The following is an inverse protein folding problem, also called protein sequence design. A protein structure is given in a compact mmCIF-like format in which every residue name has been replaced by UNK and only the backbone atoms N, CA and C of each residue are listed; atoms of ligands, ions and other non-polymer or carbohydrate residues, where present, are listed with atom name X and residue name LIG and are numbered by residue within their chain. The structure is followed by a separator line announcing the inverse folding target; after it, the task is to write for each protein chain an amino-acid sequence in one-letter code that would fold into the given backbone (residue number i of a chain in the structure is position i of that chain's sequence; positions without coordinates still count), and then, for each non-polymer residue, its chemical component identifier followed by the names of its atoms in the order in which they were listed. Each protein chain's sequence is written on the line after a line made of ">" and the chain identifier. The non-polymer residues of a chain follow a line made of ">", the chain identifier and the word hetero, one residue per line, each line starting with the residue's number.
data_IF_154872502320
#
_entry.id   IF_154872502320
#
_cell.length_a   1.000
_cell.length_b   1.000
_cell.length_c   1.000
_cell.angle_alpha   90.00
_cell.angle_beta   90.00
_cell.angle_gamma   90.00
#
_symmetry.space_group_name_H-M   'P 1'
#
loop_
_entity.id
_entity.type
_entity.pdbx_description
1 polymer ?
#
# COMPACT_ATOMS: atom_id res chain seq x y z
N UNK A 1 1.39 8.27 -3.52
CA UNK A 1 -0.30 7.77 -2.58
C UNK A 1 -0.60 6.62 -2.40
N UNK A 2 -0.82 5.79 -3.45
CA UNK A 2 -1.95 4.25 -3.85
C UNK A 2 -0.35 3.64 -2.47
N UNK A 3 0.86 4.14 -2.69
CA UNK A 3 2.42 2.98 -2.46
C UNK A 3 1.78 2.25 -0.76
N UNK A 4 1.83 3.96 -0.55
CA UNK A 4 1.21 4.04 1.21
C UNK A 4 0.35 2.85 1.74
N UNK A 5 -0.70 2.84 1.25
CA UNK A 5 -1.91 2.14 1.62
C UNK A 5 -1.25 0.68 1.60
N UNK A 6 -0.29 0.05 0.40
CA UNK A 6 0.36 -1.07 0.11
C UNK A 6 0.69 -1.14 1.73
N UNK A 7 1.98 -0.29 1.85
CA UNK A 7 2.51 -0.31 3.15
C UNK A 7 2.49 -0.21 4.24
N UNK A 8 1.08 0.40 4.48
CA UNK A 8 0.14 0.08 5.73
C UNK A 8 -0.08 -0.58 6.63
N UNK A 9 -0.45 -1.27 8.07
CA UNK A 9 -0.63 -2.17 9.13
C UNK A 9 -1.78 -2.72 7.85
N UNK A 10 -2.54 -1.84 7.90
CA UNK A 10 -3.77 -2.47 6.73
C UNK A 10 -3.27 -3.11 5.49
N UNK A 11 -2.00 -3.07 5.03
CA UNK A 11 -1.82 -3.49 3.61
C UNK A 11 -1.58 -4.45 3.51
N UNK A 12 -0.81 -5.58 4.97
CA UNK A 12 -0.54 -6.87 5.23
C UNK A 12 -2.03 -7.69 4.86
N UNK A 13 -3.14 -7.38 5.32
CA UNK A 13 -4.52 -7.63 5.16
C UNK A 13 -4.84 -7.40 3.33
N UNK A 14 -4.62 -6.23 2.98
CA UNK A 14 -5.29 -6.19 1.52
C UNK A 14 -3.96 -7.50 1.03
N UNK A 15 -2.48 -7.42 0.89
CA UNK A 15 -1.93 -8.47 0.03
C UNK A 15 -2.58 -9.46 0.45
N UNK A 16 -2.68 -9.98 1.40
CA UNK A 16 -3.51 -11.34 1.63
C UNK A 16 -4.79 -11.69 1.24
N UNK A 17 -5.63 -10.90 1.02
CA UNK A 17 -6.73 -11.20 0.64
C UNK A 17 -7.08 -10.91 -0.95
N UNK A 18 -6.11 -10.24 -1.85
CA UNK A 18 -5.87 -9.99 -2.94
C UNK A 18 -5.38 -11.44 -3.45
N UNK A 19 -3.90 -11.80 -2.91
CA UNK A 19 -3.46 -12.81 -2.84
C UNK A 19 -4.71 -14.05 -2.77
N UNK A 20 -5.20 -14.43 -2.06
CA UNK A 20 -6.60 -15.48 -1.61
C UNK A 20 -7.70 -15.04 -3.19
N UNK A 21 -7.58 -14.00 -3.58
CA UNK A 21 -8.85 -14.07 -4.62
C UNK A 21 -8.16 -13.83 -6.28
N UNK A 22 -6.82 -14.41 -6.03
CA UNK A 22 -5.93 -14.59 -6.86
C UNK A 22 -6.04 -13.74 -8.09
N UNK A 23 -5.53 -12.56 -7.12
CA UNK A 23 -5.34 -10.54 -8.37
C UNK A 23 -3.86 -10.61 -8.22
N UNK A 24 -3.39 -10.64 -9.16
CA UNK A 24 -1.69 -10.05 -9.38
C UNK A 24 -1.99 -8.36 -8.46
N UNK A 25 -0.69 -8.59 -7.66
CA UNK A 25 -0.65 -7.36 -6.96
C UNK A 25 0.74 -6.52 -7.58
N UNK A 26 0.47 -5.23 -8.15
CA UNK A 26 1.95 -4.49 -8.99
C UNK A 26 1.54 -3.10 -7.94
N UNK A 27 2.57 -2.74 -7.85
CA UNK A 27 3.42 -1.43 -7.53
C UNK A 27 3.83 -0.42 -8.65
N UNK A 28 3.03 0.99 -8.82
CA UNK A 28 3.80 2.20 -9.78
C UNK A 28 3.30 3.28 -8.81
N UNK A 29 4.49 4.08 -9.40
CA UNK A 29 5.84 4.05 -10.19
C UNK A 29 6.80 4.08 -8.25
N UNK A 30 8.09 3.04 -8.40
CA UNK A 30 8.67 2.95 -6.79
C UNK A 30 9.96 3.40 -7.57
N UNK A 31 10.57 4.43 -7.21
CA UNK A 31 11.73 5.00 -7.70
C UNK A 31 12.79 5.34 -6.18
N UNK A 32 12.48 4.85 -5.10
CA UNK A 32 13.04 5.09 -3.87
C UNK A 32 13.59 3.27 -3.46
N UNK A 33 14.58 3.89 -2.96
CA UNK A 33 15.63 2.27 -2.58
C UNK A 33 14.60 1.23 -1.98
N UNK A 34 14.22 2.22 -0.32
CA UNK A 34 13.35 1.48 0.45
C UNK A 34 12.32 1.27 0.50
N UNK A 35 11.04 1.64 -0.94
CA UNK A 35 10.23 1.02 -1.44
C UNK A 35 10.13 -0.18 -2.30
N UNK A 36 11.66 -0.48 -3.10
CA UNK A 36 11.83 -1.47 -4.17
C UNK A 36 12.35 -2.75 -3.40
N UNK A 37 12.89 -2.71 -2.41
CA UNK A 37 13.33 -3.30 -0.99
C UNK A 37 11.79 -3.98 -0.75
N UNK A 38 11.02 -3.00 -0.11
CA UNK A 38 9.76 -3.63 0.44
C UNK A 38 9.09 -4.34 -0.53
N UNK A 39 8.74 -4.21 -2.02
CA UNK A 39 8.27 -4.84 -2.73
C UNK A 39 9.15 -6.28 -3.16
N UNK A 40 10.19 -5.86 -3.17
CA UNK A 40 10.68 -7.45 -3.05
C UNK A 40 10.85 -8.45 -2.24
N UNK A 41 10.94 -7.61 -0.74
CA UNK A 41 11.01 -8.79 0.43
C UNK A 41 8.81 -8.82 0.57
N UNK A 42 8.14 -8.13 -0.14
CA UNK A 42 6.59 -8.87 0.14
C UNK A 42 6.36 -9.47 -1.07
N UNK A 43 7.13 -10.11 -2.14
CA UNK A 43 7.26 -10.74 -2.97
C UNK A 43 5.64 -10.73 -3.50
N UNK A 44 5.89 -8.94 -4.31
CA UNK A 44 4.93 -8.52 -5.03
C UNK A 44 5.19 -9.00 -6.90
N UNK A 45 3.69 -9.26 -7.42
CA UNK A 45 3.73 -9.76 -8.46
C UNK A 45 4.75 -8.88 -9.57
N UNK A 46 4.47 -7.54 -9.35
CA UNK A 46 5.46 -6.41 -10.63
C UNK A 46 5.50 -5.48 -9.45
N UNK A 47 6.39 -4.85 -10.13
CA UNK A 47 7.01 -3.56 -9.89
C UNK A 47 7.11 -2.55 -11.24
N UNK A 48 6.72 -1.36 -11.19
CA UNK A 48 7.28 -0.41 -12.08
C UNK A 48 7.82 0.79 -11.81
N UNK A 49 9.09 0.67 -12.27
CA UNK A 49 10.65 1.20 -11.22
C UNK A 49 11.68 2.08 -13.12
N UNK A 50 11.66 3.05 -12.77
CA UNK A 50 12.68 3.52 -13.58
C UNK A 50 14.31 3.19 -13.69
N UNK A 51 14.25 2.34 -12.48
CA UNK A 51 15.85 1.78 -12.11
C UNK A 51 15.56 0.45 -12.10
N UNK A 52 15.26 -0.52 -13.03
CA UNK A 52 15.37 -1.62 -13.08
C UNK A 52 16.76 -2.53 -13.05
N UNK A 53 18.08 -2.16 -12.97
CA UNK A 53 18.99 -2.52 -12.63
C UNK A 53 19.15 -3.05 -10.64
N UNK A 54 18.56 -1.70 -10.11
CA UNK A 54 18.50 -1.45 -8.41
C UNK A 54 17.73 -2.21 -8.16
N UNK A 55 16.70 -2.91 -8.63
CA UNK A 55 15.27 -3.40 -8.33
C UNK A 55 16.52 -5.29 -7.93
N UNK A 56 16.95 -6.13 -9.22
CA UNK A 56 18.14 -7.27 -9.16
C UNK A 56 18.95 -7.04 -8.42
N UNK A 57 19.59 -5.79 -8.09
CA UNK A 57 20.93 -5.81 -7.03
C UNK A 57 19.64 -6.26 -5.81
N UNK A 58 18.81 -5.31 -5.31
CA UNK A 58 18.16 -5.96 -4.10
C UNK A 58 17.22 -7.40 -3.80
N UNK A 59 16.99 -7.96 -5.32
CA UNK A 59 15.84 -9.46 -5.49
C UNK A 59 17.74 -10.08 -4.74
N UNK A 60 18.34 -9.79 -5.35
CA UNK A 60 19.45 -10.96 -5.03
C UNK A 60 19.94 -10.72 -3.24
N UNK A 61 20.53 -9.60 -2.71
CA UNK A 61 20.39 -9.05 -1.69
C UNK A 61 19.46 -9.08 -0.60
N UNK A 62 18.52 -9.21 -0.62
CA UNK A 62 16.98 -9.55 -0.01
C UNK A 62 17.55 -11.22 0.08
N UNK A 63 18.06 -11.90 -0.69
CA UNK A 63 17.75 -13.75 -0.87
C UNK A 63 18.87 -13.98 -0.03
N UNK A 64 20.10 -13.28 0.57
CA UNK A 64 20.95 -13.30 1.53
C UNK A 64 20.98 -12.53 2.77
N UNK A 65 19.97 -11.78 3.11
CA UNK A 65 19.85 -10.84 3.96
C UNK A 65 18.22 -10.91 4.74
N UNK A 66 18.60 -11.72 5.59
CA UNK A 66 17.79 -12.56 6.82
C UNK A 66 17.40 -11.22 7.68
N UNK A 67 17.50 -9.63 7.64
CA UNK A 67 17.32 -8.31 7.50
C UNK A 67 15.49 -8.41 8.05
N UNK A 68 14.98 -8.18 9.52
CA UNK A 68 13.79 -8.05 9.67
C UNK A 68 13.41 -6.47 8.92
N UNK A 69 12.26 -6.12 8.40
CA UNK A 69 11.93 -5.27 7.77
C UNK A 69 11.47 -3.85 8.68
N UNK A 70 12.43 -3.34 10.08
CA UNK A 70 12.20 -2.30 10.42
C UNK A 70 12.13 -1.05 9.71
N UNK A 71 10.84 -0.84 9.47
CA UNK A 71 10.18 0.63 9.33
C UNK A 71 10.63 1.70 10.59
N UNK A 72 10.96 2.89 10.41
CA UNK A 72 11.03 3.94 11.16
C UNK A 72 9.23 4.33 11.95
N UNK A 73 9.44 4.24 12.70
CA UNK A 73 8.03 4.13 13.46
C UNK A 73 7.17 5.31 13.61
N UNK A 74 8.44 6.48 13.65
CA UNK A 74 7.51 7.73 12.53
C UNK A 74 6.87 8.02 11.63
N UNK A 75 7.30 6.94 10.71
CA UNK A 75 5.92 6.90 9.57
C UNK A 75 5.26 6.27 9.68
N UNK A 76 4.63 5.10 10.25
CA UNK A 76 3.73 4.22 10.64
C UNK A 76 2.81 5.23 11.05
N UNK A 77 3.60 5.51 12.44
CA UNK A 77 2.76 6.54 13.30
C UNK A 77 2.00 7.89 12.34
N UNK A 78 3.07 8.71 11.18
CA UNK A 78 1.86 9.55 10.19
C UNK A 78 0.87 9.01 9.25
N UNK A 79 0.91 7.39 9.15
CA UNK A 79 -0.17 7.07 8.13
C UNK A 79 -1.30 6.52 8.99
N UNK A 80 -0.72 6.19 10.28
CA UNK A 80 -2.26 6.00 10.94
C UNK A 80 -2.41 7.12 11.59
N UNK A 81 -2.32 8.57 11.65
CA UNK A 81 -2.86 9.75 11.77
C UNK A 81 -3.34 10.28 10.60
N UNK A 82 -3.00 9.73 9.36
CA UNK A 82 -3.74 10.19 7.99
C UNK A 82 -4.85 9.06 8.21
N UNK A 83 -4.92 7.74 8.28
CA UNK A 83 -5.82 6.97 8.46
C UNK A 83 -7.20 7.61 9.32
N UNK A 84 -6.65 7.73 10.93
CA UNK A 84 -7.84 8.23 11.86
C UNK A 84 -8.39 9.72 11.23
N UNK A 85 -7.65 10.56 10.47
CA UNK A 85 -8.49 11.77 9.98
C UNK A 85 -9.46 11.28 8.78
N UNK A 86 -9.61 10.27 8.54
CA UNK A 86 -10.01 10.11 7.05
C UNK A 86 -11.38 9.38 8.64
N UNK A 87 -11.24 8.68 8.86
CA UNK A 87 -12.26 8.20 9.86
C UNK A 87 -12.86 9.69 10.59
N UNK A 88 -12.21 9.83 11.45
CA UNK A 88 -13.28 11.44 12.37
C UNK A 88 -13.57 12.24 10.27
N UNK A 89 -13.39 12.92 9.64
CA UNK A 89 -14.19 13.49 8.47
C UNK A 89 -15.34 12.73 7.82
N UNK A 90 -15.04 11.29 7.65
CA UNK A 90 -16.66 10.29 7.28
C UNK A 90 -17.48 10.83 8.49
N UNK A 91 -16.60 10.66 10.05
CA UNK A 91 -17.90 10.62 10.91
C UNK A 91 -18.60 11.42 11.04
N UNK A 92 -17.82 12.73 10.88
CA UNK A 92 -18.29 14.19 10.83
C UNK A 92 -18.92 14.85 9.39
N UNK A 93 -18.88 14.10 8.87
CA UNK A 93 -19.21 14.37 7.36
C UNK A 93 -20.80 13.36 6.97
N UNK A 94 -20.59 12.17 7.37
CA UNK A 94 -21.83 11.36 7.95
C UNK A 94 -22.86 11.67 8.80
N UNK A 95 -22.43 12.51 9.81
CA UNK A 95 -23.43 13.32 10.75
C UNK A 95 -23.69 14.29 10.47
N UNK A 96 -23.31 14.93 9.44
CA UNK A 96 -24.24 16.32 8.87
C UNK A 96 -24.82 15.99 7.20
N UNK A 97 -24.64 14.96 6.86
CA UNK A 97 -24.71 15.03 5.45
C UNK A 97 -25.77 13.67 5.03
N UNK A 98 -25.61 12.67 6.33
CA UNK A 98 -26.53 11.25 6.43
C UNK A 98 -25.78 10.35 5.13
N UNK A 99 -25.55 9.39 5.79
CA UNK A 99 -24.39 8.01 5.65
C UNK A 99 -25.14 7.59 3.50
N UNK A 100 -25.61 8.18 3.24
CA UNK A 100 -26.13 8.10 1.83
C UNK A 100 -25.85 8.46 0.19
N UNK A 101 -24.28 9.36 0.66
CA UNK A 101 -23.54 9.75 -0.96
C UNK A 101 -22.77 8.51 -1.62
N UNK A 102 -22.91 7.12 -1.07
CA UNK A 102 -22.31 6.02 -1.78
C UNK A 102 -23.07 5.76 -3.01
N UNK A 103 -24.65 5.80 -2.87
CA UNK A 103 -24.78 4.74 -4.60
C UNK A 103 -25.16 6.04 -5.75
N UNK A 104 -24.92 6.89 -5.54
CA UNK A 104 -24.64 7.90 -7.07
C UNK A 104 -23.36 7.52 -7.87
N UNK A 105 -22.64 7.63 -7.53
CA UNK A 105 -21.05 7.57 -7.99
C UNK A 105 -20.80 5.56 -8.39
N UNK A 106 -21.24 4.64 -7.60
CA UNK A 106 -20.99 3.57 -8.32
C UNK A 106 -21.92 3.19 -9.25
N UNK A 107 -22.92 3.43 -9.80
CA UNK A 107 -23.75 3.32 -10.67
C UNK A 107 -23.43 4.09 -11.84
N UNK A 108 -23.36 3.31 -13.21
CA UNK A 108 -22.81 4.25 -14.22
C UNK A 108 -21.46 4.20 -14.88
N UNK A 109 -21.27 3.51 -15.78
CA UNK A 109 -21.02 3.74 -17.34
C UNK A 109 -20.70 2.40 -17.49
N UNK A 110 -22.17 0.93 -18.07
CA UNK A 110 -22.04 0.02 -18.63
C UNK A 110 -22.39 1.15 -20.43
#
# INVERSE_FOLDING_TARGET
>A
MLQETLVSPLGRSFIRDARAAQRPILSWSVDNEKGLDWCVRRELDGVVTDNPKKLLELRESSVKSGRPLVWSVRRIASLLRINMIIWVFNFIFGRKYGFGLDQRYTTKSH
#
